data_IF_132207536895
#
_entry.id   IF_132207536895
#
_cell.length_a   1.000
_cell.length_b   1.000
_cell.length_c   1.000
_cell.angle_alpha   90.00
_cell.angle_beta   90.00
_cell.angle_gamma   90.00
#
_symmetry.space_group_name_H-M   'P 1'
#
loop_
_entity.id
_entity.type
_entity.pdbx_description
1 polymer ?
#
# COMPACT_ATOMS: atom_id res chain seq x y z
N UNK A 1 -3.24 -20.60 2.75
CA UNK A 1 -4.14 -19.91 2.12
C UNK A 1 -3.47 -18.64 1.13
N UNK A 2 -3.62 -19.24 -0.11
CA UNK A 2 -3.11 -17.84 -1.14
C UNK A 2 -4.02 -16.66 -0.91
N UNK A 3 -3.64 -15.57 -1.43
CA UNK A 3 -4.05 -13.88 -1.24
C UNK A 3 -4.62 -14.43 -2.74
N UNK A 4 -5.89 -14.75 -2.87
CA UNK A 4 -6.60 -14.53 -4.27
C UNK A 4 -7.46 -13.52 -3.68
N UNK A 5 -7.26 -12.16 -4.04
CA UNK A 5 -8.51 -10.97 -4.24
C UNK A 5 -9.65 -11.56 -4.95
N UNK A 6 -10.81 -11.86 -5.06
CA UNK A 6 -12.21 -11.93 -5.57
C UNK A 6 -12.87 -10.70 -5.72
N UNK A 7 -12.71 -9.56 -5.28
CA UNK A 7 -13.48 -8.65 -5.70
C UNK A 7 -12.95 -7.39 -5.62
N UNK A 8 -13.65 -6.41 -6.79
CA UNK A 8 -12.92 -5.39 -7.97
C UNK A 8 -13.79 -4.29 -7.65
N UNK A 9 -13.30 -3.56 -7.35
CA UNK A 9 -13.71 -1.44 -7.87
C UNK A 9 -13.23 -0.83 -8.52
N UNK A 10 -14.10 -1.10 -9.35
CA UNK A 10 -14.38 0.17 -10.99
C UNK A 10 -14.20 1.44 -9.97
N UNK A 11 -13.04 1.62 -10.11
CA UNK A 11 -12.19 3.23 -9.46
C UNK A 11 -11.81 4.04 -10.95
N UNK A 12 -11.95 5.50 -10.91
CA UNK A 12 -11.89 5.98 -12.20
C UNK A 12 -10.48 6.09 -12.53
N UNK A 13 -9.15 5.55 -12.45
CA UNK A 13 -8.29 5.26 -13.01
C UNK A 13 -7.65 4.21 -12.96
N UNK A 14 -8.67 3.02 -12.81
CA UNK A 14 -8.65 1.60 -13.27
C UNK A 14 -9.18 0.60 -11.86
N UNK A 15 -9.25 -0.18 -11.70
CA UNK A 15 -9.66 -1.73 -11.08
C UNK A 15 -8.83 -1.52 -10.47
N UNK A 16 -9.64 -1.84 -8.87
CA UNK A 16 -8.78 -1.90 -7.84
C UNK A 16 -9.20 -3.70 -7.31
N UNK A 17 -8.32 -4.34 -6.90
CA UNK A 17 -8.78 -5.29 -6.33
C UNK A 17 -8.47 -5.06 -4.96
N UNK A 18 -9.50 -6.16 -4.09
CA UNK A 18 -9.49 -6.26 -2.77
C UNK A 18 -10.48 -7.41 -2.25
N UNK A 19 -9.91 -7.96 -1.17
CA UNK A 19 -10.53 -9.02 -0.39
C UNK A 19 -11.60 -8.61 0.31
N UNK A 20 -12.54 -9.03 1.51
CA UNK A 20 -13.31 -9.25 1.86
C UNK A 20 -13.89 -10.31 3.02
N UNK A 21 -13.21 -10.30 3.94
CA UNK A 21 -13.92 -11.34 4.86
C UNK A 21 -14.26 -10.76 6.24
N UNK A 22 -15.27 -11.96 7.20
CA UNK A 22 -15.59 -11.82 8.29
C UNK A 22 -16.86 -10.53 8.17
N UNK A 23 -17.37 -10.15 9.44
CA UNK A 23 -18.93 -9.72 9.93
C UNK A 23 -18.45 -8.67 11.33
N UNK A 24 -19.13 -7.74 11.26
CA UNK A 24 -18.59 -6.67 12.65
C UNK A 24 -17.90 -5.19 11.80
N UNK A 25 -17.49 -4.77 12.67
CA UNK A 25 -16.97 -3.01 12.13
C UNK A 25 -16.00 -3.40 11.54
N UNK A 26 -15.74 -1.83 10.29
CA UNK A 26 -14.90 -2.82 9.18
C UNK A 26 -13.26 -2.01 9.73
N UNK A 27 -12.17 -2.77 8.74
CA UNK A 27 -11.19 -2.63 8.94
C UNK A 27 -10.76 -2.40 7.67
N UNK A 28 -9.84 -1.14 7.38
CA UNK A 28 -9.23 -1.72 6.01
C UNK A 28 -7.44 -1.65 6.05
N UNK A 29 -7.29 -2.48 5.64
CA UNK A 29 -5.86 -3.10 5.68
C UNK A 29 -4.84 -2.40 4.16
N UNK A 30 -3.61 -1.38 4.74
CA UNK A 30 -3.22 -0.93 3.44
C UNK A 30 -1.71 -1.40 4.03
N UNK A 31 -1.39 -2.43 2.38
CA UNK A 31 0.22 -2.44 2.59
C UNK A 31 1.00 -1.51 1.88
N UNK A 32 2.48 -1.36 2.23
CA UNK A 32 3.16 -0.39 2.38
C UNK A 32 3.36 -0.19 0.53
N UNK A 33 3.90 0.60 -0.33
CA UNK A 33 4.13 1.14 -1.48
C UNK A 33 5.53 0.61 -2.00
N UNK A 34 5.77 -0.76 -2.47
CA UNK A 34 6.90 -1.14 -2.46
C UNK A 34 6.91 -2.07 -3.99
N UNK A 35 7.91 -2.26 -4.45
CA UNK A 35 7.61 -2.96 -5.96
C UNK A 35 7.02 -3.68 -5.90
N UNK A 36 7.01 -4.91 -4.46
CA UNK A 36 6.58 -6.07 -4.87
C UNK A 36 5.16 -6.31 -3.62
N UNK A 37 4.89 -4.89 -3.30
CA UNK A 37 4.30 -4.73 -2.04
C UNK A 37 2.29 -5.28 -2.96
N UNK A 38 1.69 -5.84 -1.81
CA UNK A 38 0.46 -5.98 -2.37
C UNK A 38 -0.02 -6.33 -0.98
N UNK A 39 -1.83 -6.51 -0.96
CA UNK A 39 -2.71 -7.04 0.26
C UNK A 39 -2.29 -8.19 0.86
N UNK A 40 -1.29 -9.29 0.11
CA UNK A 40 -0.53 -10.28 0.31
C UNK A 40 0.36 -10.33 1.83
N UNK A 41 0.48 -8.88 2.05
CA UNK A 41 1.42 -8.60 3.04
C UNK A 41 0.51 -8.79 4.67
N UNK A 42 -0.58 -9.02 4.65
CA UNK A 42 -1.79 -9.15 5.83
C UNK A 42 -2.60 -9.93 5.90
N UNK A 43 -1.74 -11.49 4.46
CA UNK A 43 -2.33 -12.90 4.80
C UNK A 43 -2.44 -13.89 5.96
N UNK A 44 -1.54 -13.40 7.14
CA UNK A 44 -0.92 -14.16 8.11
C UNK A 44 -2.17 -13.60 9.68
N UNK A 45 -2.76 -12.27 9.25
CA UNK A 45 -3.21 -11.80 10.27
C UNK A 45 -5.37 -11.92 10.09
N UNK A 46 -4.94 -11.22 8.91
CA UNK A 46 -6.79 -11.08 7.92
C UNK A 46 -7.89 -12.18 8.54
N UNK A 47 -7.39 -13.09 8.94
CA UNK A 47 -8.32 -14.14 9.34
C UNK A 47 -8.39 -14.35 10.91
N UNK A 48 -8.01 -13.94 11.39
CA UNK A 48 -8.37 -13.48 13.09
C UNK A 48 -8.63 -12.65 13.14
N UNK A 49 -8.51 -10.87 12.33
CA UNK A 49 -9.11 -10.00 12.31
C UNK A 49 -10.76 -10.25 12.27
N UNK A 50 -10.94 -11.23 11.49
CA UNK A 50 -12.22 -11.25 10.36
C UNK A 50 -13.06 -11.60 11.34
N UNK A 51 -12.71 -12.61 12.62
CA UNK A 51 -13.54 -13.47 13.84
C UNK A 51 -14.43 -12.40 14.21
N UNK A 52 -13.80 -11.35 14.28
CA UNK A 52 -15.02 -10.23 15.14
C UNK A 52 -15.30 -8.72 13.90
N UNK A 53 -14.52 -8.63 13.13
CA UNK A 53 -14.68 -7.58 12.33
C UNK A 53 -14.88 -7.66 10.66
N UNK A 54 -15.53 -6.92 9.87
CA UNK A 54 -15.59 -6.31 8.47
C UNK A 54 -13.59 -6.27 7.87
N UNK A 55 -13.31 -7.19 7.47
CA UNK A 55 -11.81 -6.77 7.00
C UNK A 55 -12.20 -6.87 5.82
N UNK A 56 -11.46 -5.52 5.20
CA UNK A 56 -11.38 -5.46 3.50
C UNK A 56 -9.46 -5.00 3.65
N UNK A 57 -9.12 -5.39 3.07
CA UNK A 57 -7.53 -6.11 2.47
C UNK A 57 -7.68 -5.30 0.53
N UNK A 58 -6.82 -4.31 0.63
CA UNK A 58 -6.78 -3.77 -1.04
C UNK A 58 -5.61 -3.29 -1.40
N UNK A 59 -5.34 -3.95 -2.68
CA UNK A 59 -4.24 -4.02 -3.61
C UNK A 59 -3.85 -2.42 -4.31
N UNK A 60 -2.89 -1.59 -3.59
CA UNK A 60 -3.53 -0.47 -4.25
C UNK A 60 -3.02 0.01 -5.77
N UNK A 61 -3.27 1.11 -6.57
CA UNK A 61 -3.59 1.21 -7.79
C UNK A 61 -1.56 1.21 -7.97
N UNK A 62 -1.29 0.14 -9.37
CA UNK A 62 -0.33 0.08 -9.66
C UNK A 62 0.47 -0.91 -8.75
N UNK A 63 -0.49 -1.74 -7.92
CA UNK A 63 0.46 -2.95 -7.21
C UNK A 63 -0.37 -3.96 -7.03
N UNK A 64 0.49 -5.35 -6.97
CA UNK A 64 -0.66 -6.83 -6.68
C UNK A 64 -1.45 -7.49 -7.52
N UNK A 65 -2.79 -6.91 -7.85
CA UNK A 65 -3.93 -7.90 -8.70
C UNK A 65 -4.56 -6.57 -9.57
N UNK A 66 -4.53 -4.99 -8.52
CA UNK A 66 -5.13 -4.19 -9.12
C UNK A 66 -4.65 -3.46 -10.43
N UNK A 67 -5.50 -2.46 -11.22
CA UNK A 67 -4.47 -2.30 -12.55
C UNK A 67 -3.19 -1.18 -12.56
N UNK A 68 -2.82 -0.94 -13.79
CA UNK A 68 -1.04 -0.23 -13.50
C UNK A 68 -1.31 0.53 -15.01
N UNK A 69 -2.55 1.59 -14.65
CA UNK A 69 -2.09 2.10 -15.52
C UNK A 69 -0.66 3.28 -15.87
N UNK A 70 -0.64 3.19 -17.08
CA UNK A 70 0.89 4.08 -17.02
C UNK A 70 0.60 5.82 -17.35
N UNK A 71 0.49 5.99 -15.90
CA UNK A 71 0.37 7.17 -15.07
C UNK A 71 0.99 7.77 -14.23
N UNK A 72 1.42 9.49 -14.02
CA UNK A 72 2.29 9.92 -12.74
C UNK A 72 1.17 8.91 -11.67
N UNK A 73 1.94 8.25 -10.62
CA UNK A 73 1.97 8.13 -9.53
C UNK A 73 1.65 9.03 -8.30
N UNK A 74 1.26 9.88 -7.74
CA UNK A 74 1.16 11.05 -6.48
C UNK A 74 0.73 10.65 -5.46
N UNK A 75 0.96 10.80 -4.36
CA UNK A 75 0.25 10.83 -3.00
C UNK A 75 -0.98 11.37 -3.05
N UNK A 76 -1.41 12.20 -3.61
CA UNK A 76 -2.19 13.07 -3.82
C UNK A 76 -3.47 11.67 -4.59
N UNK A 77 -2.80 11.01 -5.54
CA UNK A 77 -3.67 9.83 -5.93
C UNK A 77 -4.23 9.01 -5.16
N UNK A 78 -3.41 8.56 -4.23
CA UNK A 78 -3.25 6.83 -3.03
C UNK A 78 -4.16 8.30 -1.95
N UNK A 79 -4.28 9.25 -1.64
CA UNK A 79 -5.03 9.90 -0.56
C UNK A 79 -6.92 9.73 -1.45
N UNK A 80 -7.09 10.24 -2.58
CA UNK A 80 -8.34 10.00 -3.03
C UNK A 80 -8.73 8.67 -3.16
N UNK A 81 -7.97 7.82 -3.56
CA UNK A 81 -8.35 6.02 -3.55
C UNK A 81 -9.01 5.79 -2.48
N UNK A 82 -7.87 6.20 -1.20
CA UNK A 82 -8.28 5.67 0.27
C UNK A 82 -9.42 5.87 0.79
N UNK A 83 -9.97 7.67 0.61
CA UNK A 83 -11.42 8.51 0.54
C UNK A 83 -12.61 7.57 -0.07
N UNK A 84 -12.49 7.43 -1.52
CA UNK A 84 -13.03 7.41 -2.30
C UNK A 84 -13.06 5.59 -2.44
N UNK A 85 -12.42 4.61 -1.45
CA UNK A 85 -12.86 3.50 -1.48
C UNK A 85 -13.62 2.95 0.08
N UNK A 86 -13.88 3.93 1.14
CA UNK A 86 -14.02 3.92 2.22
C UNK A 86 -15.42 4.13 1.85
N UNK A 87 -15.60 4.98 1.08
CA UNK A 87 -17.17 6.19 1.03
C UNK A 87 -18.20 4.79 -0.24
N UNK A 88 -17.46 4.23 -0.73
CA UNK A 88 -17.94 3.86 -2.17
C UNK A 88 -17.92 2.54 -1.69
N UNK A 89 -17.32 1.71 -1.21
CA UNK A 89 -17.22 0.66 -1.35
C UNK A 89 -17.34 -0.11 0.41
N UNK A 90 -16.62 0.58 1.20
CA UNK A 90 -16.78 0.08 2.28
C UNK A 90 -18.24 1.09 3.28
N UNK A 91 -18.44 2.77 3.28
CA UNK A 91 -19.89 3.07 3.18
C UNK A 91 -20.12 3.29 4.80
N UNK A 92 -19.06 2.92 5.57
CA UNK A 92 -18.82 3.35 7.38
C UNK A 92 -17.94 3.68 8.05
N UNK A 93 -17.91 4.19 8.78
CA UNK A 93 -16.73 4.57 9.78
C UNK A 93 -15.58 3.63 10.07
N UNK A 94 -14.59 3.81 9.50
CA UNK A 94 -13.13 2.68 9.27
C UNK A 94 -12.62 2.71 10.37
N UNK A 95 -11.88 1.76 10.78
CA UNK A 95 -10.56 1.60 11.07
C UNK A 95 -9.32 1.60 10.14
N UNK A 96 -8.28 2.12 9.73
CA UNK A 96 -7.31 2.06 8.75
C UNK A 96 -5.95 1.66 9.58
N UNK A 97 -5.66 0.78 9.03
CA UNK A 97 -4.15 -0.33 8.77
C UNK A 97 -2.93 0.00 8.33
N UNK A 98 -2.28 0.58 8.04
CA UNK A 98 -1.32 0.93 7.17
C UNK A 98 0.13 0.64 7.47
N UNK A 99 0.84 0.55 6.76
CA UNK A 99 2.78 0.34 6.81
C UNK A 99 3.08 1.01 5.66
N UNK A 100 4.45 1.29 6.37
CA UNK A 100 5.50 2.62 5.76
C UNK A 100 5.16 3.39 5.51
N UNK A 101 5.35 3.73 3.71
CA UNK A 101 4.82 4.93 3.10
C UNK A 101 3.84 5.39 3.08
N UNK A 102 2.69 4.10 3.04
CA UNK A 102 1.23 4.23 2.95
C UNK A 102 0.48 4.43 4.33
N UNK A 103 1.12 5.05 5.32
CA UNK A 103 0.89 5.43 6.43
C UNK A 103 0.52 6.68 6.23
N UNK A 104 1.89 7.61 5.49
CA UNK A 104 1.27 9.20 5.67
C UNK A 104 -0.58 9.34 4.48
N UNK A 105 -0.18 8.24 3.06
CA UNK A 105 -1.36 8.92 2.63
C UNK A 105 -2.60 8.74 3.28
N UNK A 106 -2.76 7.97 4.27
CA UNK A 106 -3.88 7.41 5.61
C UNK A 106 -3.71 9.03 6.13
N UNK A 107 -3.04 9.19 7.01
CA UNK A 107 -2.97 10.41 7.60
C UNK A 107 -3.70 11.73 6.56
N UNK A 108 -3.19 11.71 5.35
CA UNK A 108 -3.77 12.55 4.82
C UNK A 108 -4.97 12.52 4.63
N UNK A 109 -5.34 11.48 4.13
CA UNK A 109 -6.98 11.29 3.82
C UNK A 109 -7.70 11.37 5.12
N UNK A 110 -7.21 10.71 5.97
CA UNK A 110 -8.17 11.34 7.57
C UNK A 110 -8.15 13.13 7.94
N UNK A 111 -7.24 13.95 7.39
CA UNK A 111 -6.69 15.19 7.41
C UNK A 111 -8.01 15.82 6.87
N UNK A 112 -8.46 15.03 5.67
CA UNK A 112 -9.13 15.32 4.52
C UNK A 112 -10.85 14.90 4.88
N UNK A 113 -11.08 14.25 5.52
CA UNK A 113 -12.11 13.39 5.59
C UNK A 113 -11.98 12.55 6.86
N UNK A 114 -11.98 13.22 7.99
CA UNK A 114 -12.22 12.82 9.28
C UNK A 114 -13.42 11.87 9.99
N UNK A 115 -14.59 12.35 9.28
CA UNK A 115 -15.51 11.66 9.14
C UNK A 115 -15.64 10.02 8.68
N UNK A 116 -15.20 9.59 8.20
CA UNK A 116 -15.09 8.47 7.43
C UNK A 116 -13.84 7.49 7.98
N UNK A 117 -12.80 7.73 9.22
CA UNK A 117 -11.82 7.16 10.15
C UNK A 117 -12.43 7.05 11.00
N UNK A 118 -12.37 6.42 12.12
CA UNK A 118 -12.34 6.21 13.45
C UNK A 118 -11.19 5.93 13.99
N UNK A 119 -10.63 4.94 13.25
CA UNK A 119 -8.86 4.95 14.42
C UNK A 119 -8.04 4.97 13.39
N UNK A 120 -6.21 5.04 13.07
CA UNK A 120 -5.44 5.31 12.49
C UNK A 120 -4.42 4.00 13.17
N UNK A 121 -4.18 2.73 12.23
CA UNK A 121 -3.10 2.27 13.10
C UNK A 121 -1.99 2.08 12.22
N UNK A 122 -0.83 2.80 12.29
CA UNK A 122 0.88 2.83 11.55
C UNK A 122 1.33 2.14 12.21
N UNK A 123 2.05 1.04 11.09
CA UNK A 123 3.15 -0.03 11.39
C UNK A 123 4.17 0.48 10.85
N UNK A 124 5.42 0.63 11.60
CA UNK A 124 6.59 1.50 10.96
C UNK A 124 6.55 2.22 10.04
N UNK A 125 5.63 3.60 10.17
CA UNK A 125 5.45 4.71 9.25
C UNK A 125 7.12 5.06 8.73
N UNK A 126 6.88 5.62 7.79
CA UNK A 126 8.09 6.06 6.99
C UNK A 126 8.47 7.38 7.71
N UNK A 127 9.45 7.57 7.63
CA UNK A 127 9.95 9.33 8.20
C UNK A 127 9.79 10.46 7.34
N UNK A 128 9.01 11.57 7.95
CA UNK A 128 8.72 12.20 7.29
C UNK A 128 9.35 13.38 6.63
N UNK A 129 10.89 13.25 7.56
CA UNK A 129 11.53 13.72 6.26
C UNK A 129 12.35 13.30 5.35
N UNK A 130 12.16 12.03 5.10
CA UNK A 130 12.00 11.10 3.92
C UNK A 130 11.19 11.85 2.63
N UNK A 131 9.63 11.50 3.20
CA UNK A 131 8.97 12.26 2.58
C UNK A 131 8.61 13.73 1.64
N UNK A 132 9.28 14.80 2.46
CA UNK A 132 9.93 15.80 2.19
C UNK A 132 10.75 16.09 1.59
N UNK A 133 11.80 15.25 1.43
CA UNK A 133 12.76 15.40 0.15
C UNK A 133 12.42 15.57 -1.31
N UNK A 134 12.71 16.40 -1.64
CA UNK A 134 12.30 17.24 -3.05
C UNK A 134 13.18 16.17 -3.96
N UNK A 135 13.11 15.66 -5.46
CA UNK A 135 13.90 15.16 -5.84
C UNK A 135 14.93 16.04 -6.75
N UNK A 136 16.20 15.82 -6.42
CA UNK A 136 17.26 16.55 -7.17
C UNK A 136 17.45 16.53 -8.53
N UNK A 137 18.18 17.52 -8.96
CA UNK A 137 18.30 17.20 -10.54
C UNK A 137 18.92 15.87 -10.92
N UNK A 138 19.71 15.34 -10.15
CA UNK A 138 19.85 13.91 -10.56
C UNK A 138 19.10 12.95 -10.61
N UNK A 139 18.00 12.69 -10.03
CA UNK A 139 16.89 11.62 -9.87
C UNK A 139 15.84 12.44 -10.71
N UNK A 140 15.63 13.66 -11.25
CA UNK A 140 15.18 13.70 -12.40
C UNK A 140 15.85 13.26 -13.65
N UNK A 141 17.22 13.52 -13.66
CA UNK A 141 17.89 13.03 -14.99
C UNK A 141 17.50 11.37 -14.93
N UNK A 142 17.60 10.70 -13.68
CA UNK A 142 18.01 9.37 -13.61
C UNK A 142 16.11 8.62 -14.38
N UNK A 143 15.60 9.83 -13.86
CA UNK A 143 13.68 8.99 -13.92
C UNK A 143 13.43 9.58 -15.63
N UNK A 144 13.61 10.54 -16.40
CA UNK A 144 13.83 10.70 -17.89
C UNK A 144 14.63 9.26 -18.26
N UNK A 145 15.69 8.86 -18.10
CA UNK A 145 16.23 8.15 -18.87
C UNK A 145 15.35 6.64 -18.33
N UNK A 146 14.70 6.48 -17.47
CA UNK A 146 13.97 4.95 -16.76
C UNK A 146 12.86 5.17 -17.59
N UNK A 147 11.72 6.18 -17.87
CA UNK A 147 10.91 6.34 -18.21
C UNK A 147 11.21 6.60 -20.43
N UNK A 148 12.72 6.16 -20.32
CA UNK A 148 12.41 6.10 -21.49
C UNK A 148 12.13 5.18 -22.57
N UNK A 149 11.09 4.40 -23.41
CA UNK A 149 11.29 2.94 -23.86
C UNK A 149 11.83 2.01 -23.92
N UNK A 150 13.10 2.61 -24.54
CA UNK A 150 14.32 1.59 -24.81
C UNK A 150 15.12 1.59 -23.68
N UNK A 151 15.19 2.09 -22.78
CA UNK A 151 16.10 1.99 -21.39
C UNK A 151 15.38 1.70 -20.20
N UNK A 152 14.31 2.17 -20.45
CA UNK A 152 13.63 1.41 -19.46
C UNK A 152 12.96 0.13 -19.19
N UNK A 153 12.57 -0.52 -20.53
CA UNK A 153 12.75 -1.81 -20.85
C UNK A 153 13.55 -2.66 -20.47
N UNK A 154 14.91 -2.14 -20.74
CA UNK A 154 16.11 -2.90 -20.66
C UNK A 154 16.32 -3.04 -19.46
N UNK A 155 16.69 -1.89 -18.52
CA UNK A 155 16.34 -2.00 -17.01
C UNK A 155 15.54 -2.48 -16.07
N UNK A 156 14.25 -2.53 -16.99
CA UNK A 156 13.15 -3.51 -16.08
C UNK A 156 13.69 -5.06 -16.86
N UNK A 157 13.97 -5.71 -17.67
CA UNK A 157 14.26 -6.99 -18.13
C UNK A 157 15.35 -7.18 -16.96
N UNK A 158 16.84 -6.67 -16.68
CA UNK A 158 17.76 -6.69 -16.39
C UNK A 158 17.40 -6.83 -14.56
N UNK A 159 16.09 -5.86 -13.72
CA UNK A 159 16.07 -5.88 -12.68
C UNK A 159 15.11 -7.63 -12.13
N UNK A 160 14.15 -7.48 -13.51
CA UNK A 160 13.23 -8.40 -13.10
C UNK A 160 13.36 -10.40 -13.68
N UNK A 161 14.83 -10.68 -13.87
CA UNK A 161 14.94 -11.38 -14.45
C UNK A 161 15.01 -12.62 -12.97
N UNK A 162 14.24 -13.38 -12.72
CA UNK A 162 13.62 -14.22 -12.02
C UNK A 162 14.63 -14.82 -10.45
N UNK A 163 16.35 -14.80 -11.13
CA UNK A 163 17.20 -15.36 -10.51
C UNK A 163 17.54 -14.19 -9.46
N UNK A 164 17.26 -12.99 -9.91
CA UNK A 164 17.52 -11.42 -8.73
C UNK A 164 16.38 -11.35 -7.89
N UNK A 165 14.97 -11.39 -8.34
CA UNK A 165 14.08 -11.35 -7.49
C UNK A 165 13.99 -12.19 -6.28
N UNK A 166 14.74 -13.31 -6.33
CA UNK A 166 14.64 -14.73 -5.48
C UNK A 166 15.84 -14.09 -4.49
N UNK A 167 17.19 -13.05 -4.99
CA UNK A 167 17.80 -13.20 -4.24
C UNK A 167 17.64 -11.71 -3.18
N UNK A 168 16.57 -11.07 -3.79
CA UNK A 168 16.56 -9.93 -3.09
C UNK A 168 15.14 -10.43 -1.94
N UNK A 169 14.35 -10.88 -2.58
CA UNK A 169 13.45 -12.06 -1.65
C UNK A 169 14.55 -12.59 -0.43
N UNK A 170 15.17 -13.02 -0.49
CA UNK A 170 16.30 -14.15 0.36
C UNK A 170 17.06 -12.72 1.12
N UNK A 171 17.65 -11.73 0.24
CA UNK A 171 17.98 -10.47 1.63
C UNK A 171 16.80 -10.10 2.41
N UNK A 172 16.18 -10.21 2.09
CA UNK A 172 14.80 -9.24 3.00
C UNK A 172 14.78 -10.21 3.81
N UNK A 173 14.56 -11.50 3.74
CA UNK A 173 14.03 -12.24 4.37
C UNK A 173 15.30 -12.15 5.76
N UNK A 174 16.74 -12.59 5.06
CA UNK A 174 17.92 -12.39 6.27
C UNK A 174 18.12 -11.06 6.53
N UNK A 175 17.70 -10.23 6.40
CA UNK A 175 17.77 -9.01 6.87
C UNK A 175 16.96 -8.78 8.18
N UNK A 176 15.83 -9.65 8.06
CA UNK A 176 14.33 -9.78 9.07
C UNK A 176 14.80 -10.43 9.84
N UNK A 177 15.66 -11.51 9.50
CA UNK A 177 16.37 -12.57 10.84
C UNK A 177 17.48 -11.93 11.26
N UNK A 178 18.02 -11.20 11.19
CA UNK A 178 19.34 -10.01 11.63
C UNK A 178 19.36 -8.92 12.58
N UNK A 179 18.17 -8.41 12.09
CA UNK A 179 18.10 -7.00 12.57
C UNK A 179 16.75 -7.55 13.54
N UNK A 180 16.83 -7.55 15.14
CA UNK A 180 15.89 -6.87 16.23
C UNK A 180 15.08 -5.13 15.92
N UNK A 181 14.46 -5.79 14.55
CA UNK A 181 13.89 -3.95 14.06
C UNK A 181 13.07 -3.44 15.20
N UNK A 182 13.31 -2.85 16.08
CA UNK A 182 12.52 -1.92 16.70
C UNK A 182 10.93 -1.76 15.46
N UNK A 183 10.00 -2.43 16.03
CA UNK A 183 8.48 -2.12 15.22
C UNK A 183 7.97 -1.33 16.29
N UNK A 184 7.53 -0.17 15.46
CA UNK A 184 6.89 1.08 15.86
C UNK A 184 5.43 0.73 15.29
N UNK A 185 4.65 1.40 15.99
CA UNK A 185 3.40 0.55 16.01
C UNK A 185 2.70 2.27 16.71
N UNK A 186 2.41 2.98 15.67
CA UNK A 186 1.20 4.26 16.05
C UNK A 186 0.16 4.27 16.15
N UNK A 187 -1.01 4.58 17.16
CA UNK A 187 -2.24 4.17 16.98
C UNK A 187 -2.75 6.03 17.46
N UNK A 188 -3.12 6.52 16.14
CA UNK A 188 -4.23 7.87 16.32
C UNK A 188 -5.45 7.35 16.52
N UNK A 189 -6.29 7.79 17.71
CA UNK A 189 -7.78 7.74 17.52
C UNK A 189 -7.61 9.20 17.28
N UNK A 190 -9.05 9.38 16.44
CA UNK A 190 -9.66 10.74 16.08
C UNK A 190 -10.68 10.69 16.71
N UNK A 191 -10.93 11.80 17.36
CA UNK A 191 -11.60 12.13 18.55
C UNK A 191 -12.86 13.10 18.10
#
# INVERSE_FOLDING_TARGET
LDYIPDLYYDWKLGEISYTKQGKGKPILLIHDLTTYSSGYEWHKITEKLAENNTVYCIDLLGCGNSDKPNILYTNFLYVQLINDFIKNVIGDKTTVVATGESSSFVLAACSNNSEIIDNIIMINPMDINILTKSPNKISELITKFINSPVFGTFLYNIFTRKNKVKSLENQDQQHIRHHKRKFYISIVKIL
#
